data_IF_305355117381
#
_entry.id   IF_305355117381
#
_cell.length_a   1.000
_cell.length_b   1.000
_cell.length_c   1.000
_cell.angle_alpha   90.00
_cell.angle_beta   90.00
_cell.angle_gamma   90.00
#
_symmetry.space_group_name_H-M   'P 1'
#
loop_
_entity.id
_entity.type
_entity.pdbx_description
1 polymer ?
#
# COMPACT_ATOMS: atom_id res chain seq x y z
N UNK A 1 3.19 4.37 -36.57
CA UNK A 1 1.93 4.07 -36.73
C UNK A 1 1.20 4.83 -35.87
N UNK A 2 0.64 6.04 -36.32
CA UNK A 2 -0.39 6.88 -35.75
C UNK A 2 -1.12 6.42 -35.48
N UNK A 3 -1.99 7.22 -33.94
CA UNK A 3 -2.74 6.35 -33.18
C UNK A 3 -4.22 7.49 -34.13
N UNK A 4 -5.07 6.93 -33.74
CA UNK A 4 -6.67 7.02 -34.98
C UNK A 4 -7.50 7.84 -33.74
N UNK A 5 -8.06 8.85 -34.26
CA UNK A 5 -8.65 10.07 -33.08
C UNK A 5 -10.14 9.64 -32.34
N UNK A 6 -10.25 7.65 -32.31
CA UNK A 6 -11.25 7.64 -31.81
C UNK A 6 -10.73 6.60 -30.97
N UNK A 7 -9.52 5.75 -31.10
CA UNK A 7 -8.91 4.85 -29.78
C UNK A 7 -9.18 5.61 -28.31
N UNK A 8 -9.82 5.06 -27.60
CA UNK A 8 -9.79 5.59 -26.00
C UNK A 8 -8.03 5.77 -25.34
N UNK A 9 -8.15 7.35 -25.47
CA UNK A 9 -6.64 7.51 -25.18
C UNK A 9 -6.80 6.59 -24.07
N UNK A 10 -5.44 5.86 -23.90
CA UNK A 10 -4.82 4.99 -22.59
C UNK A 10 -5.17 5.64 -21.73
N UNK A 11 -6.42 5.20 -21.12
CA UNK A 11 -6.22 6.40 -20.06
C UNK A 11 -5.22 5.67 -18.77
N UNK A 12 -4.20 6.71 -18.04
CA UNK A 12 -2.98 6.62 -17.73
C UNK A 12 -3.62 6.29 -16.44
N UNK A 13 -4.17 5.64 -15.82
CA UNK A 13 -4.50 4.57 -14.55
C UNK A 13 -3.65 3.99 -14.21
N UNK A 14 -2.67 4.63 -13.73
CA UNK A 14 -1.72 4.75 -12.36
C UNK A 14 -2.25 5.03 -11.15
N UNK A 15 -2.29 4.16 -10.31
CA UNK A 15 -2.63 3.95 -8.76
C UNK A 15 -2.43 5.39 -8.34
N UNK A 16 -3.36 6.04 -7.42
CA UNK A 16 -2.75 7.48 -7.36
C UNK A 16 -2.78 7.48 -5.53
N UNK A 17 -1.85 7.54 -4.78
CA UNK A 17 -1.77 7.30 -3.12
C UNK A 17 -1.67 8.87 -2.58
N UNK A 18 -3.09 9.20 -1.77
CA UNK A 18 -3.02 10.07 -0.82
C UNK A 18 -3.33 9.67 0.53
N UNK A 19 -2.73 10.87 1.89
CA UNK A 19 -2.86 10.67 3.11
C UNK A 19 -3.37 11.75 3.58
N UNK A 20 -4.22 12.71 2.56
CA UNK A 20 -4.18 13.85 3.08
C UNK A 20 -5.78 14.19 3.54
N UNK A 21 -6.06 13.46 5.19
CA UNK A 21 -7.14 13.13 5.62
C UNK A 21 -6.68 12.99 7.25
N UNK A 22 -7.97 13.11 8.05
CA UNK A 22 -7.66 12.92 9.51
C UNK A 22 -7.20 11.32 10.05
N UNK A 23 -5.90 11.37 11.04
CA UNK A 23 -5.13 10.04 10.84
C UNK A 23 -4.32 9.98 9.51
N UNK A 24 -4.24 10.11 8.71
CA UNK A 24 -3.52 9.53 7.41
C UNK A 24 -2.13 9.87 8.00
N UNK A 25 -1.09 8.40 7.47
CA UNK A 25 0.05 8.41 7.55
C UNK A 25 0.62 7.30 6.29
N UNK A 26 0.73 8.81 5.26
CA UNK A 26 2.41 7.88 4.09
C UNK A 26 2.97 9.03 3.95
N UNK A 27 4.59 8.42 3.76
CA UNK A 27 5.40 9.53 3.34
C UNK A 27 5.69 9.77 1.80
N UNK A 28 6.05 8.82 1.17
CA UNK A 28 6.37 8.06 -0.24
C UNK A 28 5.73 7.13 -0.69
N UNK A 29 5.64 7.41 -1.85
CA UNK A 29 4.97 5.81 -2.82
C UNK A 29 6.08 5.81 -4.25
N UNK A 30 6.49 4.89 -4.56
CA UNK A 30 7.66 4.52 -5.88
C UNK A 30 6.77 3.49 -6.51
N UNK A 31 6.80 3.51 -7.49
CA UNK A 31 6.64 2.23 -8.35
C UNK A 31 7.89 1.74 -8.60
N UNK A 32 7.76 0.34 -8.17
CA UNK A 32 9.16 -0.87 -9.11
C UNK A 32 8.29 -0.80 -9.78
N UNK A 33 7.22 -1.52 -10.51
CA UNK A 33 6.63 -1.70 -12.21
C UNK A 33 4.88 -1.42 -11.76
N UNK A 34 4.82 -1.93 -13.19
CA UNK A 34 3.20 -1.40 -13.09
C UNK A 34 2.04 -1.83 -12.41
N UNK A 35 2.42 -2.92 -11.19
CA UNK A 35 1.62 -3.27 -10.28
C UNK A 35 2.61 -3.75 -8.86
N UNK A 36 3.20 -3.14 -8.85
CA UNK A 36 4.41 -2.58 -7.75
C UNK A 36 4.81 -1.89 -6.68
N UNK A 37 4.19 -1.53 -5.80
CA UNK A 37 4.92 0.14 -5.44
C UNK A 37 5.76 -0.12 -3.66
N UNK A 38 7.15 0.38 -3.58
CA UNK A 38 7.74 0.59 -2.55
C UNK A 38 6.72 2.06 -1.54
N UNK A 39 6.40 1.81 -0.20
CA UNK A 39 5.79 3.07 0.48
C UNK A 39 6.78 2.91 1.47
N UNK A 40 6.96 4.34 1.81
CA UNK A 40 7.80 4.93 3.02
C UNK A 40 6.31 5.79 4.14
N UNK A 41 6.46 5.01 5.13
CA UNK A 41 5.76 5.87 6.27
C UNK A 41 6.44 6.81 6.77
N UNK A 42 5.63 8.17 7.13
CA UNK A 42 6.11 8.88 8.38
C UNK A 42 6.55 8.31 9.67
N UNK A 43 7.61 9.11 10.30
CA UNK A 43 7.51 8.46 11.53
C UNK A 43 6.98 9.33 12.69
N UNK A 44 6.45 8.11 13.40
CA UNK A 44 5.45 9.27 14.72
C UNK A 44 6.16 10.46 15.19
N UNK A 45 5.20 11.34 15.96
CA UNK A 45 5.20 12.95 15.82
C UNK A 45 6.47 12.60 17.18
N UNK A 46 6.24 12.02 18.11
CA UNK A 46 7.19 12.30 19.04
C UNK A 46 8.15 10.67 18.90
N UNK A 47 8.32 10.23 18.15
CA UNK A 47 8.93 8.98 18.21
C UNK A 47 9.35 8.88 16.79
N UNK A 48 11.17 9.44 15.99
CA UNK A 48 11.60 9.43 15.01
C UNK A 48 11.94 7.93 14.97
N UNK A 49 11.88 6.89 15.44
CA UNK A 49 12.25 5.79 15.81
C UNK A 49 11.36 4.62 15.21
N UNK A 50 9.86 5.03 15.28
CA UNK A 50 8.48 4.04 15.13
C UNK A 50 7.87 4.74 13.56
N UNK A 51 7.87 3.64 12.69
CA UNK A 51 6.90 3.42 12.12
C UNK A 51 5.87 2.38 11.75
N UNK A 52 5.03 2.11 12.70
CA UNK A 52 3.96 1.41 12.53
C UNK A 52 2.15 1.40 12.41
N UNK A 53 2.14 3.37 12.48
CA UNK A 53 0.81 2.97 12.04
C UNK A 53 0.92 3.76 10.61
N UNK A 54 0.03 3.10 9.87
CA UNK A 54 0.06 3.69 8.04
C UNK A 54 -2.03 3.80 7.63
N UNK A 55 -1.99 4.84 7.28
CA UNK A 55 -3.40 4.85 6.81
C UNK A 55 -3.80 6.03 5.51
N UNK A 56 -3.49 5.59 4.14
CA UNK A 56 -3.73 6.10 3.45
C UNK A 56 -4.96 5.37 2.51
N UNK A 57 -5.21 6.06 2.06
CA UNK A 57 -6.23 5.94 0.47
C UNK A 57 -5.67 5.97 -1.06
N UNK A 58 -5.85 4.76 -1.92
CA UNK A 58 -5.56 4.74 -3.47
C UNK A 58 -7.02 5.08 -4.61
N UNK A 59 -6.73 5.48 -5.00
CA UNK A 59 -7.79 5.69 -6.32
C UNK A 59 -7.10 5.51 -7.60
N UNK A 60 -7.94 5.78 -8.66
CA UNK A 60 -7.50 5.73 -10.41
C UNK A 60 -6.96 3.95 -10.41
N UNK A 61 -7.25 3.25 -9.92
CA UNK A 61 -6.78 2.03 -9.78
C UNK A 61 -7.96 1.29 -11.02
N UNK A 62 -7.04 0.17 -11.99
CA UNK A 62 -8.06 -0.46 -12.90
C UNK A 62 -8.65 -1.66 -12.00
N UNK A 63 -10.30 -1.60 -12.87
CA UNK A 63 -10.98 -3.30 -12.43
C UNK A 63 -9.75 -4.57 -12.40
N UNK A 64 -9.78 -5.01 -11.46
CA UNK A 64 -9.40 -6.79 -11.45
C UNK A 64 -8.05 -6.20 -11.27
N UNK A 65 -6.85 -5.07 -11.24
CA UNK A 65 -5.63 -4.90 -11.09
C UNK A 65 -5.23 -5.52 -9.70
N UNK A 66 -4.42 -6.33 -9.75
CA UNK A 66 -3.83 -6.85 -8.83
C UNK A 66 -2.44 -6.42 -8.15
N UNK A 67 -2.89 -5.57 -7.59
CA UNK A 67 -1.07 -4.70 -7.07
C UNK A 67 -0.41 -5.12 -6.13
N UNK A 68 1.22 -5.25 -5.82
CA UNK A 68 1.69 -5.53 -4.47
C UNK A 68 2.42 -4.40 -3.96
N UNK A 69 1.61 -4.55 -2.76
CA UNK A 69 2.75 -3.01 -2.03
C UNK A 69 3.60 -3.84 -0.52
N UNK A 70 4.74 -2.50 -0.94
CA UNK A 70 5.63 -3.15 -0.06
C UNK A 70 6.18 -1.88 1.18
N UNK A 71 5.34 -1.94 2.51
CA UNK A 71 6.27 -0.78 3.37
C UNK A 71 7.23 -1.24 3.80
N UNK A 72 8.33 -0.50 2.79
CA UNK A 72 9.73 -1.18 3.04
C UNK A 72 10.42 -0.98 4.66
N UNK A 73 9.98 0.25 5.25
CA UNK A 73 10.86 1.11 6.59
C UNK A 73 9.72 0.80 7.57
N UNK A 74 8.99 -0.19 7.92
CA UNK A 74 8.11 -0.72 8.86
C UNK A 74 9.12 -1.26 9.95
N UNK A 75 9.12 -0.33 11.38
CA UNK A 75 9.70 -0.31 12.53
C UNK A 75 9.94 -1.98 13.02
N UNK A 76 11.29 -2.51 13.70
CA UNK A 76 11.43 -4.04 14.06
C UNK A 76 10.45 -3.77 14.80
N UNK A 77 9.38 -4.50 15.60
CA UNK A 77 9.55 -4.98 17.02
C UNK A 77 9.59 -6.00 17.43
N UNK A 78 10.51 -6.84 18.65
CA UNK A 78 10.85 -7.79 18.61
C UNK A 78 9.86 -9.03 18.62
N UNK A 79 8.44 -8.38 18.75
CA UNK A 79 7.54 -9.20 18.81
C UNK A 79 6.79 -8.40 18.57
N UNK A 80 6.41 -8.39 16.81
CA UNK A 80 5.63 -7.98 15.67
C UNK A 80 4.29 -8.61 15.35
N UNK A 81 2.60 -8.26 16.01
CA UNK A 81 2.12 -9.15 15.85
C UNK A 81 1.70 -9.42 14.43
N UNK A 82 2.11 -8.80 13.39
CA UNK A 82 2.53 -9.25 11.89
C UNK A 82 3.36 -10.48 11.74
N UNK A 83 4.26 -10.94 13.19
CA UNK A 83 4.44 -12.07 12.52
C UNK A 83 3.79 -13.21 13.05
N UNK A 84 3.07 -12.92 14.31
CA UNK A 84 1.57 -13.71 14.24
C UNK A 84 0.50 -13.65 13.53
N UNK A 85 0.51 -13.37 12.58
CA UNK A 85 -0.41 -13.50 11.44
C UNK A 85 -1.42 -12.40 11.29
N UNK A 86 -0.68 -10.94 11.91
CA UNK A 86 -1.89 -10.59 12.14
C UNK A 86 -1.86 -9.67 10.59
N UNK A 87 -2.85 -8.75 10.32
CA UNK A 87 -3.38 -8.35 8.95
C UNK A 87 -3.54 -6.45 8.86
N UNK A 88 -2.65 -6.66 7.57
CA UNK A 88 -3.38 -4.78 7.38
C UNK A 88 -4.90 -4.53 7.37
N UNK A 89 -5.87 -3.64 7.36
CA UNK A 89 -7.82 -3.69 7.14
C UNK A 89 -7.24 -3.03 6.02
N UNK A 90 -8.74 -2.90 5.10
CA UNK A 90 -9.48 -2.59 4.00
C UNK A 90 -10.31 -1.91 4.19
N UNK A 91 -10.45 -0.74 3.23
CA UNK A 91 -11.98 -0.19 3.41
C UNK A 91 -12.44 0.44 2.17
N UNK A 92 -13.43 0.64 1.59
CA UNK A 92 -13.68 0.79 0.23
C UNK A 92 -15.39 1.09 0.08
N UNK A 93 -15.92 1.60 -0.87
CA UNK A 93 -17.76 2.21 -0.88
C UNK A 93 -18.41 0.22 -1.16
N UNK A 94 -17.65 -0.40 -1.75
CA UNK A 94 -18.18 -1.70 -1.62
C UNK A 94 -17.94 -2.65 -0.39
N UNK A 95 -16.85 -2.44 0.31
CA UNK A 95 -16.55 -2.86 1.25
C UNK A 95 -16.56 -2.12 2.65
N UNK A 96 -18.37 -1.52 2.65
CA UNK A 96 -18.14 -0.50 3.60
C UNK A 96 -17.69 -1.03 5.27
N UNK A 97 -17.01 -1.50 5.84
CA UNK A 97 -16.71 -2.20 6.69
C UNK A 97 -15.05 -1.96 6.87
N UNK A 98 -14.02 -1.88 7.68
CA UNK A 98 -12.68 -2.29 7.75
C UNK A 98 -12.72 -3.57 8.36
N UNK A 99 -12.89 -4.10 7.20
CA UNK A 99 -11.69 -5.81 7.07
C UNK A 99 -10.59 -6.06 7.08
N UNK A 100 -10.13 -7.27 7.46
CA UNK A 100 -9.25 -7.87 7.33
C UNK A 100 -8.41 -8.61 5.97
N UNK A 101 -7.49 -7.87 5.28
CA UNK A 101 -6.72 -8.85 4.29
C UNK A 101 -6.54 -10.03 4.57
N UNK A 102 -6.70 -10.91 3.86
CA UNK A 102 -6.83 -12.43 4.07
C UNK A 102 -5.08 -12.84 4.08
N UNK A 103 -4.67 -13.38 5.54
CA UNK A 103 -3.32 -13.85 5.79
C UNK A 103 -2.59 -14.04 4.61
N UNK A 104 -3.03 -14.79 3.83
CA UNK A 104 -2.01 -15.57 2.34
C UNK A 104 -1.66 -14.53 1.65
N UNK A 105 -2.35 -13.53 1.74
CA UNK A 105 -1.94 -12.21 0.63
C UNK A 105 -0.87 -11.12 1.42
N UNK A 106 -0.51 -11.71 2.95
CA UNK A 106 0.15 -10.67 3.63
C UNK A 106 1.34 -11.53 4.04
N UNK A 107 2.60 -10.39 4.01
CA UNK A 107 4.22 -11.43 4.39
C UNK A 107 4.82 -10.22 5.01
N UNK A 108 5.36 -10.90 5.97
CA UNK A 108 6.13 -9.80 6.81
C UNK A 108 7.75 -10.60 6.66
N UNK A 109 8.85 -9.88 6.57
CA UNK A 109 10.10 -10.27 6.81
C UNK A 109 11.22 -9.00 6.79
N UNK A 110 12.19 -9.44 7.62
CA UNK A 110 12.98 -8.71 7.76
C UNK A 110 13.82 -8.37 6.38
N UNK A 111 14.11 -6.94 6.29
CA UNK A 111 14.99 -6.21 4.86
C UNK A 111 16.24 -6.85 4.07
N UNK A 112 16.69 -7.58 3.36
CA UNK A 112 17.77 -7.65 2.68
C UNK A 112 18.99 -6.65 2.49
N UNK A 113 17.76 -5.70 2.14
CA UNK A 113 18.53 -4.12 1.54
C UNK A 113 19.88 -3.56 2.64
N UNK A 114 21.17 -3.10 2.17
CA UNK A 114 21.97 -2.76 3.12
C UNK A 114 21.79 -1.50 3.69
N UNK A 115 20.73 -0.52 2.97
CA UNK A 115 20.11 0.48 3.34
C UNK A 115 19.34 0.70 4.63
N UNK A 116 18.43 -0.45 4.50
CA UNK A 116 17.25 -0.62 5.17
C UNK A 116 17.56 -1.62 6.14
N UNK A 117 18.93 -1.54 7.06
CA UNK A 117 19.13 -2.15 8.08
C UNK A 117 18.72 -2.40 9.51
N UNK A 118 17.58 -3.75 9.73
CA UNK A 118 17.12 -4.08 11.01
C UNK A 118 16.05 -3.16 10.85
N UNK A 119 15.25 -2.69 9.30
CA UNK A 119 13.84 -2.20 8.95
C UNK A 119 13.13 -3.71 8.78
N UNK A 120 12.25 -4.02 8.50
CA UNK A 120 11.09 -5.43 8.38
C UNK A 120 9.94 -4.43 7.02
N UNK A 121 10.20 -5.39 6.24
CA UNK A 121 9.41 -5.17 5.23
C UNK A 121 7.82 -6.12 5.39
N UNK A 122 6.80 -4.79 5.38
CA UNK A 122 5.26 -5.78 5.92
C UNK A 122 4.82 -5.02 4.13
N UNK A 123 4.41 -6.74 3.37
CA UNK A 123 4.36 -6.73 1.79
C UNK A 123 3.01 -7.14 2.03
N UNK A 124 1.83 -6.50 1.05
CA UNK A 124 0.61 -6.76 0.52
C UNK A 124 0.24 -6.88 -0.45
N UNK A 125 -1.07 -7.70 -0.77
CA UNK A 125 -1.51 -7.95 -1.93
C UNK A 125 -2.82 -7.47 -1.59
N UNK A 126 -3.39 -6.23 -3.24
CA UNK A 126 -4.87 -6.18 -2.70
C UNK A 126 -5.43 -6.23 -4.57
N UNK A 127 -6.57 -6.37 -4.35
CA UNK A 127 -7.28 -6.68 -6.27
C UNK A 127 -8.11 -5.59 -6.03
N UNK A 128 -7.70 -4.65 -7.03
CA UNK A 128 -9.41 -3.90 -7.30
C UNK A 128 -10.36 -3.72 -7.97
N UNK A 129 -11.42 -3.73 -7.45
CA UNK A 129 -12.73 -4.33 -8.11
C UNK A 129 -13.72 -3.34 -8.60
N UNK A 130 -13.64 -2.07 -8.58
CA UNK A 130 -14.12 -0.94 -8.89
C UNK A 130 -13.06 -0.19 -9.67
N UNK A 131 -13.62 0.58 -10.87
CA UNK A 131 -13.18 1.70 -11.18
C UNK A 131 -13.39 3.13 -10.85
N UNK A 132 -12.10 3.71 -10.50
CA UNK A 132 -11.86 4.60 -9.66
C UNK A 132 -12.60 5.20 -8.03
N UNK A 133 -13.07 3.69 -7.72
CA UNK A 133 -13.02 3.76 -6.15
C UNK A 133 -11.93 3.95 -4.99
N UNK A 134 -12.34 4.72 -4.26
CA UNK A 134 -11.23 5.19 -3.42
C UNK A 134 -11.11 3.80 -2.09
N UNK A 135 -10.07 3.05 -2.44
CA UNK A 135 -9.65 1.98 -1.32
C UNK A 135 -8.61 2.75 -0.32
N UNK A 136 -9.16 2.27 0.83
CA UNK A 136 -8.37 2.91 2.23
C UNK A 136 -7.99 1.52 2.80
N UNK A 137 -6.59 1.72 3.45
CA UNK A 137 -5.25 0.60 4.32
C UNK A 137 -5.08 1.71 5.64
#
# INVERSE_FOLDING_TARGET
RALNPGDPTPCNTTPQFSCDFEGGNLGTSKMLSENEYDLHLRADTNNPKYRLWFYFCIRNAKPHQKVLFHIVNFSFKSKSLYADGMSPTVRSASRPRWERLHPKNVFYYKSQKKELKNQHVLSFVHVFTKPDEPVYF
#
